data_IF_892630484230
#
_entry.id   IF_892630484230
#
_cell.length_a   1.000
_cell.length_b   1.000
_cell.length_c   1.000
_cell.angle_alpha   90.00
_cell.angle_beta   90.00
_cell.angle_gamma   90.00
#
_symmetry.space_group_name_H-M   'P 1'
#
loop_
_entity.id
_entity.type
_entity.pdbx_description
1 polymer ?
#
# COMPACT_ATOMS: atom_id res chain seq x y z
N UNK A 1 -5.29 -5.28 -13.80
CA UNK A 1 -6.75 -4.91 -12.84
C UNK A 1 -5.77 -4.08 -11.95
N UNK A 2 -7.12 -3.54 -10.77
CA UNK A 2 -6.28 -3.12 -9.55
C UNK A 2 -6.07 -4.08 -8.67
N UNK A 3 -5.01 -4.28 -8.19
CA UNK A 3 -4.54 -5.67 -7.17
C UNK A 3 -4.84 -5.20 -6.01
N UNK A 4 -4.77 -4.37 -5.61
CA UNK A 4 -4.99 -4.10 -4.18
C UNK A 4 -6.56 -3.24 -3.52
N UNK A 5 -7.31 -3.00 -4.73
CA UNK A 5 -8.86 -2.64 -4.74
C UNK A 5 -9.09 -1.92 -3.15
N UNK A 6 -9.65 -1.29 -2.31
CA UNK A 6 -10.43 -1.33 -1.47
C UNK A 6 -8.92 -1.86 0.02
N UNK A 7 -8.08 -2.41 -0.21
CA UNK A 7 -7.05 -2.71 0.47
C UNK A 7 -5.88 -2.16 1.31
N UNK A 8 -5.45 -0.97 0.50
CA UNK A 8 -4.83 0.22 0.64
C UNK A 8 -5.74 1.03 2.05
N UNK A 9 -5.12 1.54 2.71
CA UNK A 9 -5.44 2.89 3.98
C UNK A 9 -4.17 3.59 4.15
N UNK A 10 -5.24 4.90 4.67
CA UNK A 10 -4.04 5.69 5.62
C UNK A 10 -4.10 5.93 7.30
N UNK A 11 -2.72 5.50 7.50
CA UNK A 11 -2.71 5.35 8.76
C UNK A 11 -3.41 6.86 9.62
N UNK A 12 -3.10 7.62 9.10
CA UNK A 12 -3.63 9.33 9.64
C UNK A 12 -4.77 9.15 9.90
N UNK A 13 -5.98 8.70 8.70
CA UNK A 13 -7.58 9.21 9.01
C UNK A 13 -8.01 7.61 8.74
N UNK A 14 -7.28 6.65 8.75
CA UNK A 14 -7.73 5.13 8.89
C UNK A 14 -9.28 4.80 7.29
N UNK A 15 -9.18 5.63 6.16
CA UNK A 15 -9.65 5.51 5.45
C UNK A 15 -9.24 4.89 3.90
N UNK A 16 -10.08 4.05 3.14
CA UNK A 16 -9.01 3.63 2.30
C UNK A 16 -8.70 4.61 1.12
N UNK A 17 -7.34 4.19 0.83
CA UNK A 17 -6.98 5.26 -0.42
C UNK A 17 -7.63 5.15 -1.40
N UNK A 18 -7.97 6.26 -2.21
CA UNK A 18 -8.18 6.35 -3.81
C UNK A 18 -7.17 5.92 -5.01
N UNK A 19 -7.55 5.19 -5.30
CA UNK A 19 -6.36 4.70 -6.76
C UNK A 19 -6.33 5.97 -8.04
N UNK A 20 -5.39 6.00 -8.43
CA UNK A 20 -5.32 7.27 -9.76
C UNK A 20 -4.46 6.39 -10.38
N UNK A 21 -5.00 6.40 -11.82
CA UNK A 21 -4.41 5.54 -12.97
C UNK A 21 -3.30 6.19 -13.48
N UNK A 22 -2.94 7.10 -12.69
CA UNK A 22 -0.98 7.65 -13.69
C UNK A 22 -0.12 7.31 -13.10
N UNK A 23 0.46 7.19 -14.15
CA UNK A 23 2.19 7.14 -14.23
C UNK A 23 2.06 5.73 -13.51
N UNK A 24 1.80 4.23 -13.77
CA UNK A 24 1.69 2.80 -13.35
C UNK A 24 1.11 2.60 -11.86
N UNK A 25 0.73 3.66 -11.48
CA UNK A 25 -0.59 3.57 -10.47
C UNK A 25 -0.64 4.42 -9.02
N UNK A 26 -0.86 5.17 -8.70
CA UNK A 26 -0.91 5.43 -7.51
C UNK A 26 -1.95 5.35 -6.09
N UNK A 27 -2.02 5.22 -4.95
CA UNK A 27 -2.51 5.28 -3.81
C UNK A 27 -2.74 6.68 -3.38
N UNK A 28 -3.71 7.60 -3.39
CA UNK A 28 -3.56 8.37 -2.22
C UNK A 28 -4.77 8.66 -1.52
N UNK A 29 -4.20 9.17 -0.34
CA UNK A 29 -5.17 9.51 0.72
C UNK A 29 -6.44 9.99 0.50
N UNK A 30 -7.81 9.46 0.40
CA UNK A 30 -8.86 9.74 0.08
C UNK A 30 -9.30 11.56 0.72
N UNK A 31 -9.32 11.27 2.23
CA UNK A 31 -9.40 12.22 2.70
C UNK A 31 -8.74 14.15 2.58
N UNK A 32 -7.54 13.79 2.09
CA UNK A 32 -6.74 14.27 1.65
C UNK A 32 -7.06 15.35 0.41
N UNK A 33 -7.53 13.89 -0.69
CA UNK A 33 -8.00 14.26 -1.77
C UNK A 33 -9.07 15.11 -2.01
N UNK A 34 -10.06 14.68 -1.19
CA UNK A 34 -11.47 15.43 -0.96
C UNK A 34 -11.73 16.41 -0.57
N UNK A 35 -10.62 16.75 1.17
CA UNK A 35 -11.24 17.75 1.91
C UNK A 35 -9.39 18.43 2.22
N UNK A 36 -8.37 18.04 1.72
CA UNK A 36 -7.43 18.82 1.79
C UNK A 36 -6.51 18.48 3.30
N UNK A 37 -5.48 19.10 3.38
CA UNK A 37 -4.38 18.78 4.02
C UNK A 37 -4.47 19.62 5.40
N UNK A 38 -5.48 20.12 5.84
CA UNK A 38 -6.45 20.50 6.93
C UNK A 38 -6.81 18.94 7.76
N UNK A 39 -7.25 18.28 6.98
CA UNK A 39 -8.69 17.53 7.16
C UNK A 39 -7.48 15.76 7.32
N UNK A 40 -6.49 15.32 6.72
CA UNK A 40 -5.07 14.37 6.66
C UNK A 40 -3.97 15.11 6.04
N UNK A 41 -2.84 14.47 6.26
CA UNK A 41 -1.38 14.27 5.31
C UNK A 41 -1.37 13.72 3.64
N UNK A 42 -0.79 13.93 3.19
CA UNK A 42 -0.73 14.12 1.51
C UNK A 42 0.34 12.43 1.45
N UNK A 43 -0.65 11.91 2.61
CA UNK A 43 -0.46 10.34 1.68
C UNK A 43 -0.07 9.61 0.82
N UNK A 44 1.11 9.40 -0.27
CA UNK A 44 1.19 8.77 -1.64
C UNK A 44 1.65 7.54 -0.99
N UNK A 45 1.12 6.33 -2.04
CA UNK A 45 2.21 4.99 -2.74
C UNK A 45 1.81 4.58 -3.63
N UNK A 46 3.36 4.22 -4.42
CA UNK A 46 2.83 3.57 -5.88
C UNK A 46 2.47 2.12 -5.79
N UNK A 47 1.72 1.73 -6.79
CA UNK A 47 1.27 0.74 -7.07
C UNK A 47 2.57 -0.76 -7.21
N UNK A 48 3.28 0.01 -8.21
CA UNK A 48 4.53 -1.14 -8.22
C UNK A 48 5.36 -1.18 -7.09
N UNK A 49 5.61 0.06 -6.14
CA UNK A 49 6.41 -0.28 -5.22
C UNK A 49 5.90 -1.33 -4.45
N UNK A 50 4.77 -1.49 -3.76
CA UNK A 50 4.04 -2.35 -2.90
C UNK A 50 4.39 -3.78 -3.38
N UNK A 51 3.87 -3.49 -5.03
CA UNK A 51 3.91 -5.68 -5.50
C UNK A 51 5.62 -5.51 -5.71
N UNK A 52 6.63 -4.90 -5.43
CA UNK A 52 8.14 -5.08 -5.78
C UNK A 52 8.75 -5.69 -4.34
N UNK A 53 8.20 -4.78 -2.90
CA UNK A 53 8.53 -5.72 -1.63
C UNK A 53 7.67 -6.91 -1.67
N UNK A 54 6.38 -7.07 -2.05
CA UNK A 54 6.18 -8.37 -1.88
C UNK A 54 6.60 -9.34 -3.08
N UNK A 55 6.75 -9.26 -4.15
CA UNK A 55 7.82 -10.27 -4.99
C UNK A 55 9.30 -10.06 -4.34
N UNK A 56 9.74 -8.70 -3.83
CA UNK A 56 11.19 -9.12 -3.01
C UNK A 56 11.30 -10.39 -1.73
N UNK A 57 9.82 -9.88 -0.67
CA UNK A 57 9.85 -11.10 0.11
C UNK A 57 9.33 -12.71 -0.33
N UNK A 58 8.74 -13.39 -1.35
CA UNK A 58 8.62 -14.13 -1.78
C UNK A 58 9.64 -14.46 -3.03
N UNK A 59 10.60 -13.60 -3.49
CA UNK A 59 11.14 -13.85 -4.72
C UNK A 59 10.82 -14.66 -6.13
N UNK A 60 9.90 -14.05 -5.90
CA UNK A 60 8.99 -14.48 -7.31
C UNK A 60 8.31 -13.30 -7.89
N UNK A 61 8.22 -13.61 -9.00
CA UNK A 61 7.39 -12.73 -9.77
C UNK A 61 5.69 -13.11 -10.02
N UNK A 62 5.02 -12.08 -9.48
CA UNK A 62 3.29 -12.66 -8.90
C UNK A 62 2.18 -11.80 -9.98
N UNK A 63 1.08 -12.38 -10.54
CA UNK A 63 -0.07 -11.29 -10.88
C UNK A 63 -0.40 -10.99 -10.04
N UNK A 64 -1.39 -9.41 -11.04
CA UNK A 64 -2.20 -8.81 -9.79
C UNK A 64 -3.36 -9.86 -9.10
N UNK A 65 -3.98 -11.03 -9.89
CA UNK A 65 -4.54 -11.99 -9.51
C UNK A 65 -3.95 -12.73 -8.15
N UNK A 66 -2.61 -13.35 -7.79
CA UNK A 66 -2.11 -13.51 -6.87
C UNK A 66 -2.19 -12.79 -5.79
N UNK A 67 -1.71 -11.58 -6.32
CA UNK A 67 -1.23 -10.43 -5.19
C UNK A 67 -2.65 -10.01 -4.66
N UNK A 68 -3.74 -10.12 -5.37
CA UNK A 68 -5.07 -9.56 -5.03
C UNK A 68 -5.52 -11.04 -3.61
N UNK A 69 -4.79 -12.09 -3.88
CA UNK A 69 -5.74 -13.23 -3.12
C UNK A 69 -4.44 -13.35 -1.61
N UNK A 70 -3.18 -12.85 -2.21
CA UNK A 70 -2.27 -13.13 -1.01
C UNK A 70 -2.58 -11.24 0.11
N UNK A 71 -2.77 -10.18 -0.18
CA UNK A 71 -2.44 -9.37 0.59
C UNK A 71 -4.09 -9.40 1.01
N UNK A 72 -3.58 -9.16 2.76
CA UNK A 72 -5.14 -8.32 3.37
C UNK A 72 -5.78 -7.11 3.21
N UNK A 73 -4.40 -6.61 3.91
CA UNK A 73 -4.75 -5.13 4.31
C UNK A 73 -3.50 -4.23 4.17
N UNK A 74 -2.93 -2.93 3.37
CA UNK A 74 -1.79 -2.08 3.31
C UNK A 74 -2.59 -0.83 4.11
N UNK A 75 -1.28 -0.59 5.48
CA UNK A 75 -1.45 0.43 6.01
C UNK A 75 -0.24 1.64 5.66
N UNK A 76 -0.61 2.18 5.38
CA UNK A 76 0.59 3.66 4.85
C UNK A 76 -0.12 4.88 5.63
N UNK A 77 1.20 5.48 6.00
CA UNK A 77 1.57 6.47 6.57
C UNK A 77 2.28 7.54 5.80
N UNK A 78 3.28 7.17 5.28
CA UNK A 78 3.96 7.96 4.35
C UNK A 78 4.93 6.47 3.32
N UNK A 79 5.31 7.40 2.07
CA UNK A 79 6.10 6.84 1.32
C UNK A 79 7.34 5.64 1.41
N UNK A 80 8.09 6.04 2.60
CA UNK A 80 8.80 4.91 3.43
C UNK A 80 8.24 3.96 4.74
N UNK A 81 6.70 4.42 5.10
CA UNK A 81 6.44 3.85 6.59
C UNK A 81 4.98 3.08 5.66
N UNK A 82 5.07 2.02 5.96
CA UNK A 82 4.38 1.49 5.15
C UNK A 82 4.20 0.05 5.92
N UNK A 83 2.83 -0.78 6.52
CA UNK A 83 2.54 -2.23 6.32
C UNK A 83 1.83 -3.09 5.85
N UNK A 84 2.40 -4.09 5.40
CA UNK A 84 1.57 -4.76 4.85
C UNK A 84 1.25 -6.40 5.47
N UNK A 85 0.00 -6.43 5.48
CA UNK A 85 -0.71 -7.16 6.01
C UNK A 85 -1.34 -8.86 4.77
N UNK A 86 -0.96 -10.02 5.26
CA UNK A 86 -1.27 -11.01 4.08
C UNK A 86 -2.74 -11.99 4.94
N UNK A 87 -3.27 -12.70 3.75
CA UNK A 87 -4.05 -13.33 4.10
C UNK A 87 -3.81 -15.05 5.29
N UNK A 88 -2.45 -15.03 5.01
CA UNK A 88 -2.40 -16.85 5.55
C UNK A 88 -2.08 -16.58 6.58
N UNK A 89 -1.63 -15.42 7.00
CA UNK A 89 -0.95 -15.27 8.76
C UNK A 89 0.22 -14.84 8.46
N UNK A 90 0.90 -14.87 7.73
CA UNK A 90 2.41 -14.62 7.47
C UNK A 90 2.66 -13.58 8.00
N UNK A 91 4.11 -13.34 8.26
CA UNK A 91 4.68 -12.11 8.93
C UNK A 91 4.74 -10.76 8.25
N UNK A 92 4.26 -9.75 8.81
CA UNK A 92 4.03 -8.59 8.15
C UNK A 92 5.06 -8.02 7.76
N UNK A 93 4.97 -7.90 6.32
CA UNK A 93 6.43 -6.46 6.23
C UNK A 93 5.90 -4.95 6.59
N UNK A 94 7.16 -4.78 7.45
CA UNK A 94 6.99 -3.56 8.08
C UNK A 94 8.41 -2.68 7.14
N UNK A 95 8.06 -1.49 6.63
CA UNK A 95 8.75 -0.59 5.97
C UNK A 95 8.63 0.49 6.62
N UNK A 96 9.92 0.78 8.01
CA UNK A 96 10.21 1.78 8.27
C UNK A 96 11.59 2.34 7.99
N UNK A 97 11.56 3.81 7.21
CA UNK A 97 12.60 4.70 6.64
C UNK A 97 14.14 4.22 7.31
N UNK A 98 14.75 3.69 6.58
CA UNK A 98 16.20 3.87 6.00
C UNK A 98 16.80 1.77 7.32
N UNK A 99 15.27 1.31 7.42
CA UNK A 99 15.81 0.10 7.85
C UNK A 99 14.69 -0.62 7.19
N UNK A 100 15.00 -1.51 6.02
CA UNK A 100 13.60 -3.03 5.69
C UNK A 100 14.87 -3.96 6.73
N UNK A 101 13.67 -4.56 7.89
CA UNK A 101 14.02 -5.69 8.35
C UNK A 101 13.34 -6.40 7.26
N UNK A 102 13.99 -7.15 7.04
CA UNK A 102 14.35 -8.62 6.40
C UNK A 102 14.02 -9.96 7.14
#
# INVERSE_FOLDING_TARGET
MNAYSRKVKCSHCNKNMKYKRESGGKYTCSTYDNLGKEHCQRTTVKEEFISSLIMRRYRKEMSDEELRNLVDCIIVEDNLLLEIHFKNNDEPILLKGNFIQF
#
